data_IF_236069131207
#
_entry.id   IF_236069131207
#
_cell.length_a   1.000
_cell.length_b   1.000
_cell.length_c   1.000
_cell.angle_alpha   90.00
_cell.angle_beta   90.00
_cell.angle_gamma   90.00
#
_symmetry.space_group_name_H-M   'P 1'
#
loop_
_entity.id
_entity.type
_entity.pdbx_description
1 polymer ?
#
# COMPACT_ATOMS: atom_id res chain seq x y z
N UNK A 1 -14.47 -48.81 62.84
CA UNK A 1 -14.62 -47.20 62.73
C UNK A 1 -14.07 -46.60 61.58
N UNK A 2 -14.56 -46.85 59.96
CA UNK A 2 -14.12 -46.83 58.93
C UNK A 2 -14.14 -45.30 57.89
N UNK A 3 -13.72 -44.21 58.45
CA UNK A 3 -13.86 -43.01 57.56
C UNK A 3 -13.98 -43.00 56.00
N UNK A 4 -15.73 -43.05 55.48
CA UNK A 4 -15.64 -42.84 54.20
C UNK A 4 -15.42 -41.59 53.70
N UNK A 5 -14.14 -41.34 52.70
CA UNK A 5 -14.64 -40.60 51.84
C UNK A 5 -14.83 -40.25 50.73
N UNK A 6 -15.66 -39.58 50.94
CA UNK A 6 -16.38 -39.53 49.11
C UNK A 6 -15.42 -38.35 48.98
N UNK A 7 -14.78 -38.57 47.47
CA UNK A 7 -14.23 -37.68 46.58
C UNK A 7 -15.72 -36.60 45.59
N UNK A 8 -15.36 -35.81 45.74
CA UNK A 8 -16.12 -34.60 44.98
C UNK A 8 -16.34 -35.36 43.39
N UNK A 9 -16.81 -35.20 43.07
CA UNK A 9 -17.40 -35.26 41.05
C UNK A 9 -16.78 -34.81 40.14
N UNK A 10 -16.30 -34.26 39.23
CA UNK A 10 -15.31 -33.36 38.19
C UNK A 10 -16.35 -33.05 37.50
N UNK A 11 -17.11 -31.66 37.79
CA UNK A 11 -18.12 -30.86 36.60
C UNK A 11 -17.91 -31.00 35.33
N UNK A 12 -16.52 -31.68 34.49
CA UNK A 12 -16.12 -31.61 33.31
C UNK A 12 -16.85 -32.55 32.17
N UNK A 13 -17.96 -33.28 32.84
CA UNK A 13 -18.57 -34.51 32.09
C UNK A 13 -19.90 -34.34 31.12
N UNK A 14 -20.45 -33.14 32.00
CA UNK A 14 -21.47 -33.02 31.28
C UNK A 14 -22.15 -32.20 30.04
N UNK A 15 -21.32 -31.83 29.39
CA UNK A 15 -21.74 -31.20 28.06
C UNK A 15 -21.02 -31.70 26.80
N UNK A 16 -21.14 -32.84 26.42
CA UNK A 16 -20.53 -33.26 25.37
C UNK A 16 -21.39 -34.68 24.76
N UNK A 17 -23.02 -34.38 24.92
CA UNK A 17 -23.91 -35.37 24.68
C UNK A 17 -25.37 -34.38 23.69
N UNK A 18 -25.17 -33.00 23.08
CA UNK A 18 -26.08 -32.72 22.10
C UNK A 18 -25.86 -31.92 20.72
N UNK A 19 -24.86 -32.45 20.04
CA UNK A 19 -25.12 -32.20 18.74
C UNK A 19 -24.77 -33.15 17.64
N UNK A 20 -25.22 -34.18 17.73
CA UNK A 20 -25.31 -35.47 16.51
C UNK A 20 -26.43 -35.17 15.44
N UNK A 21 -26.07 -33.54 15.01
CA UNK A 21 -27.46 -33.51 13.75
C UNK A 21 -26.76 -34.18 12.44
N UNK A 22 -27.82 -34.76 12.18
CA UNK A 22 -27.05 -36.24 11.03
C UNK A 22 -28.41 -34.94 9.55
N UNK A 23 -27.56 -33.67 9.39
CA UNK A 23 -27.37 -33.95 8.05
C UNK A 23 -26.79 -34.01 6.77
N UNK A 24 -26.77 -34.98 6.37
CA UNK A 24 -26.50 -35.47 5.20
C UNK A 24 -26.39 -34.00 4.14
N UNK A 25 -26.86 -33.30 4.08
CA UNK A 25 -26.73 -32.00 3.11
C UNK A 25 -25.96 -31.89 1.87
N UNK A 26 -26.29 -32.56 0.52
CA UNK A 26 -25.45 -33.06 -0.74
C UNK A 26 -24.60 -31.69 -0.59
N UNK A 27 -23.67 -31.82 -0.32
CA UNK A 27 -22.62 -30.47 -0.89
C UNK A 27 -22.59 -30.34 -2.22
N UNK A 28 -23.68 -28.79 -2.69
CA UNK A 28 -23.49 -28.68 -4.52
C UNK A 28 -22.58 -28.64 -4.83
N UNK A 29 -21.73 -29.19 -5.87
CA UNK A 29 -20.39 -29.16 -6.73
C UNK A 29 -19.95 -27.70 -6.76
N UNK A 30 -18.77 -27.20 -6.46
CA UNK A 30 -18.52 -25.93 -6.70
C UNK A 30 -18.36 -25.79 -8.44
N UNK A 31 -18.45 -24.46 -8.91
CA UNK A 31 -18.43 -24.09 -10.07
C UNK A 31 -17.05 -23.83 -10.34
N UNK A 32 -16.08 -24.93 -11.53
CA UNK A 32 -14.81 -24.67 -11.40
C UNK A 32 -14.93 -23.72 -13.07
N UNK A 33 -14.22 -23.13 -13.02
CA UNK A 33 -13.69 -22.09 -14.11
C UNK A 33 -12.20 -22.39 -14.16
N UNK A 34 -11.91 -23.32 -15.39
CA UNK A 34 -10.62 -23.49 -15.54
C UNK A 34 -9.67 -23.32 -14.06
N UNK A 35 -8.29 -23.51 -14.05
CA UNK A 35 -7.78 -23.53 -12.79
C UNK A 35 -8.57 -23.05 -11.68
N UNK A 36 -9.29 -22.23 -11.78
CA UNK A 36 -9.37 -21.59 -10.37
C UNK A 36 -11.38 -22.30 -10.08
N UNK A 37 -10.97 -22.99 -9.15
CA UNK A 37 -12.01 -23.41 -8.17
C UNK A 37 -12.82 -22.31 -7.48
N UNK A 38 -14.15 -21.47 -8.23
CA UNK A 38 -14.87 -20.88 -7.69
C UNK A 38 -15.88 -22.00 -6.53
N UNK A 39 -15.35 -22.08 -5.20
CA UNK A 39 -15.99 -22.77 -4.14
C UNK A 39 -17.44 -21.36 -4.05
N UNK A 40 -18.59 -22.43 -3.74
CA UNK A 40 -19.98 -21.39 -3.71
C UNK A 40 -19.81 -20.98 -2.40
N UNK A 41 -18.88 -21.26 -1.38
CA UNK A 41 -18.79 -20.92 0.35
C UNK A 41 -19.09 -19.31 0.32
N UNK A 42 -19.51 -18.63 -0.40
CA UNK A 42 -19.81 -17.47 0.03
C UNK A 42 -21.37 -17.55 0.30
N UNK A 43 -21.94 -18.59 0.23
CA UNK A 43 -23.14 -19.27 1.10
C UNK A 43 -22.76 -19.74 2.56
N UNK A 44 -21.79 -19.27 3.36
CA UNK A 44 -21.42 -19.18 4.92
C UNK A 44 -22.48 -19.06 5.47
N UNK A 45 -23.10 -20.63 5.89
CA UNK A 45 -24.05 -20.86 7.19
C UNK A 45 -23.25 -19.24 8.18
N UNK A 46 -24.74 -18.34 8.39
CA UNK A 46 -24.23 -17.25 9.54
C UNK A 46 -23.35 -17.93 10.58
N UNK A 47 -22.25 -17.38 11.24
CA UNK A 47 -21.40 -18.43 12.22
C UNK A 47 -19.85 -19.08 12.25
N UNK A 48 -19.71 -20.01 11.41
CA UNK A 48 -18.54 -20.54 11.68
C UNK A 48 -17.48 -20.79 10.51
N UNK A 49 -17.33 -19.62 9.86
CA UNK A 49 -15.65 -19.58 8.97
C UNK A 49 -14.83 -18.13 9.72
N UNK A 50 -14.61 -17.78 10.48
CA UNK A 50 -14.06 -16.10 10.53
C UNK A 50 -12.85 -16.21 9.62
N UNK A 51 -12.60 -17.11 9.07
CA UNK A 51 -11.60 -16.93 8.01
C UNK A 51 -11.76 -16.85 6.08
N UNK A 52 -13.33 -17.02 5.88
CA UNK A 52 -14.14 -17.24 4.31
C UNK A 52 -13.86 -15.98 4.28
N UNK A 53 -13.56 -14.58 4.62
CA UNK A 53 -13.13 -13.49 4.32
C UNK A 53 -11.56 -13.13 3.87
N UNK A 54 -11.00 -14.15 4.39
CA UNK A 54 -9.46 -14.35 4.26
C UNK A 54 -8.85 -14.73 3.49
N UNK A 55 -9.51 -15.67 2.61
CA UNK A 55 -8.61 -16.59 1.12
C UNK A 55 -8.06 -15.93 0.33
N UNK A 56 -8.90 -14.55 0.43
CA UNK A 56 -8.31 -14.06 -0.84
C UNK A 56 -7.22 -12.58 -1.05
N UNK A 57 -6.77 -12.43 0.63
CA UNK A 57 -5.71 -11.60 0.75
C UNK A 57 -4.32 -11.71 1.50
N UNK A 58 -3.51 -11.90 0.56
CA UNK A 58 -2.82 -10.93 -0.59
C UNK A 58 -2.87 -11.10 -1.98
N UNK A 59 -3.27 -12.31 -2.33
CA UNK A 59 -3.15 -12.68 -3.66
C UNK A 59 -3.81 -11.86 -4.66
N UNK A 60 -5.31 -11.29 -4.45
CA UNK A 60 -5.85 -10.60 -4.75
C UNK A 60 -6.03 -9.05 -5.00
N UNK A 61 -4.90 -8.63 -3.89
CA UNK A 61 -4.49 -7.05 -3.62
C UNK A 61 -3.34 -7.20 -4.60
N UNK A 62 -2.56 -8.24 -4.76
CA UNK A 62 -1.28 -7.54 -5.91
C UNK A 62 -2.37 -7.85 -7.43
N UNK A 63 -3.02 -8.50 -7.46
CA UNK A 63 -3.30 -9.05 -8.80
C UNK A 63 -4.12 -7.83 -8.99
N UNK A 64 -4.74 -6.66 -8.50
CA UNK A 64 -5.66 -5.65 -8.85
C UNK A 64 -4.64 -4.99 -8.82
N UNK A 65 -3.27 -4.92 -7.84
CA UNK A 65 -2.41 -3.34 -7.87
C UNK A 65 -1.47 -3.75 -9.01
N UNK A 66 -1.00 -4.87 -9.19
CA UNK A 66 -0.16 -5.07 -10.85
C UNK A 66 -1.66 -4.31 -12.32
N UNK A 67 -2.81 -4.90 -12.08
CA UNK A 67 -3.50 -4.47 -13.05
C UNK A 67 -3.49 -2.74 -12.84
N UNK A 68 -3.95 -2.37 -11.72
CA UNK A 68 -3.32 -0.74 -11.51
C UNK A 68 -2.53 -0.18 -12.36
N UNK A 69 -1.57 -0.85 -12.27
CA UNK A 69 -0.05 -0.58 -12.56
C UNK A 69 0.30 -0.19 -13.81
N UNK A 70 -0.80 -1.90 -14.78
CA UNK A 70 -0.92 -1.74 -15.99
C UNK A 70 -1.75 -0.35 -16.78
N UNK A 71 -2.77 -0.52 -16.13
CA UNK A 71 -3.36 0.58 -16.64
C UNK A 71 -2.82 1.75 -16.71
N UNK A 72 -2.29 2.09 -15.43
CA UNK A 72 -1.49 3.55 -15.70
C UNK A 72 -0.46 3.76 -16.57
N UNK A 73 0.54 2.48 -16.73
CA UNK A 73 1.28 2.58 -17.69
C UNK A 73 0.59 2.38 -19.27
N UNK A 74 -0.47 2.37 -19.27
CA UNK A 74 -1.10 2.03 -21.00
C UNK A 74 -1.25 3.85 -21.04
N UNK A 75 -2.51 4.29 -20.14
CA UNK A 75 -2.37 5.41 -20.17
C UNK A 75 -1.79 6.91 -20.36
N UNK A 76 0.04 6.12 -19.57
CA UNK A 76 1.06 7.61 -19.82
C UNK A 76 1.67 7.07 -20.63
N UNK A 77 2.29 6.02 -20.63
CA UNK A 77 3.89 5.46 -21.53
C UNK A 77 3.50 5.16 -23.01
N UNK A 78 2.32 4.02 -22.85
CA UNK A 78 2.04 3.61 -24.20
C UNK A 78 0.86 4.92 -24.75
N UNK A 79 0.54 5.95 -23.93
CA UNK A 79 -0.52 6.81 -25.22
C UNK A 79 0.50 7.55 -26.15
N UNK A 80 1.56 7.65 -25.25
CA UNK A 80 2.45 9.44 -26.18
C UNK A 80 2.68 8.72 -27.82
N UNK A 81 2.43 7.18 -28.36
CA UNK A 81 2.91 6.57 -29.33
C UNK A 81 1.64 6.71 -30.39
N UNK A 82 0.43 7.45 -29.57
CA UNK A 82 -0.85 7.75 -30.66
C UNK A 82 -0.82 8.91 -30.58
N UNK A 83 0.14 9.87 -30.91
CA UNK A 83 0.28 11.08 -31.09
C UNK A 83 1.54 11.32 -32.48
N UNK A 84 2.29 10.37 -32.59
CA UNK A 84 3.16 10.36 -33.45
C UNK A 84 4.22 9.59 -33.53
N UNK A 85 5.44 9.98 -34.31
CA UNK A 85 6.59 9.59 -33.40
C UNK A 85 7.47 10.65 -32.37
N UNK A 86 7.25 9.98 -31.38
CA UNK A 86 7.42 10.93 -29.94
C UNK A 86 8.91 11.12 -29.32
N UNK A 87 9.18 12.63 -29.12
CA UNK A 87 9.99 13.19 -28.18
C UNK A 87 10.80 12.24 -27.40
N UNK A 88 11.99 12.64 -26.89
CA UNK A 88 12.57 12.30 -25.71
C UNK A 88 11.62 12.96 -24.41
N UNK A 89 11.13 14.04 -24.52
CA UNK A 89 10.93 15.11 -23.20
C UNK A 89 9.37 14.55 -23.33
N UNK A 90 8.34 14.03 -24.41
CA UNK A 90 7.11 13.53 -24.28
C UNK A 90 7.36 12.21 -22.89
N UNK A 91 8.14 11.34 -23.60
CA UNK A 91 8.40 10.53 -22.67
C UNK A 91 8.98 10.57 -21.53
N UNK A 92 9.72 11.73 -21.07
CA UNK A 92 10.09 12.01 -19.50
C UNK A 92 8.79 12.48 -19.17
N UNK A 93 7.30 13.34 -19.55
CA UNK A 93 6.71 13.54 -19.26
C UNK A 93 5.37 11.99 -18.80
N UNK A 94 5.77 11.70 -19.74
CA UNK A 94 4.85 10.40 -18.98
C UNK A 94 5.49 9.27 -18.51
N UNK A 95 6.49 9.29 -18.13
CA UNK A 95 7.62 8.81 -17.25
C UNK A 95 7.34 8.94 -15.65
N UNK A 96 6.88 10.51 -15.76
CA UNK A 96 6.90 11.07 -14.10
C UNK A 96 5.39 10.73 -14.09
N UNK A 97 4.32 11.12 -15.06
CA UNK A 97 2.72 10.98 -14.75
C UNK A 97 2.50 9.92 -14.40
N UNK A 98 3.41 8.03 -15.44
CA UNK A 98 3.77 7.19 -14.31
C UNK A 98 3.82 6.99 -12.91
N UNK A 99 4.85 7.39 -12.95
CA UNK A 99 5.30 7.44 -11.13
C UNK A 99 4.38 8.48 -10.15
N UNK A 100 3.81 9.89 -10.55
CA UNK A 100 2.73 10.18 -9.92
C UNK A 100 1.97 9.04 -9.72
N UNK A 101 1.15 8.49 -10.54
CA UNK A 101 0.14 7.62 -11.04
C UNK A 101 0.08 6.53 -9.39
N UNK A 102 1.33 6.18 -9.73
CA UNK A 102 2.13 4.70 -9.06
C UNK A 102 1.98 5.35 -7.53
N UNK A 103 2.58 6.78 -6.86
CA UNK A 103 2.38 7.47 -5.82
C UNK A 103 1.08 7.37 -5.21
N UNK A 104 0.27 8.05 -6.22
CA UNK A 104 -1.36 8.32 -5.57
C UNK A 104 -2.04 6.79 -4.96
N UNK A 105 -1.08 5.90 -6.18
CA UNK A 105 -2.37 4.23 -6.04
C UNK A 105 -1.39 3.35 -4.45
N UNK A 106 -0.53 4.05 -4.31
CA UNK A 106 0.55 4.03 -3.60
C UNK A 106 -0.46 4.60 -1.62
N UNK A 107 -0.38 5.71 -1.61
CA UNK A 107 -0.40 6.73 -1.00
C UNK A 107 -1.83 6.80 -0.76
N UNK A 108 -2.50 6.63 -1.63
CA UNK A 108 -3.94 7.57 -1.36
C UNK A 108 -5.01 6.22 -1.63
N UNK A 109 -4.83 5.50 -2.83
CA UNK A 109 -5.42 4.25 -2.88
C UNK A 109 -5.38 2.86 -1.84
N UNK A 110 -4.42 2.46 -2.04
CA UNK A 110 -4.05 1.66 -1.38
C UNK A 110 -4.34 1.76 0.41
N UNK A 111 -4.20 3.04 1.36
CA UNK A 111 -4.65 3.13 2.50
C UNK A 111 -6.16 3.37 2.42
N UNK A 112 -7.03 3.83 1.56
CA UNK A 112 -8.52 3.86 1.46
C UNK A 112 -8.93 2.40 1.57
N UNK A 113 -8.62 1.82 0.63
CA UNK A 113 -8.90 0.44 0.19
C UNK A 113 -8.72 -0.80 1.87
N UNK A 114 -7.45 -0.54 2.18
CA UNK A 114 -7.13 -1.41 2.98
C UNK A 114 -7.85 -0.64 4.51
N UNK A 115 -7.92 0.34 4.78
CA UNK A 115 -8.81 0.36 5.90
C UNK A 115 -10.25 0.64 5.70
N UNK A 116 -11.01 0.71 4.86
CA UNK A 116 -12.13 -0.13 4.64
C UNK A 116 -12.57 -1.70 5.19
N UNK A 117 -11.64 -2.21 4.99
CA UNK A 117 -11.59 -3.32 4.86
C UNK A 117 -11.58 -4.01 6.71
N UNK A 118 -12.10 -5.50 7.22
CA UNK A 118 -11.74 -6.19 8.86
C UNK A 118 -10.16 -6.13 9.21
N UNK A 119 -10.50 -5.96 10.66
CA UNK A 119 -9.38 -5.46 10.79
C UNK A 119 -8.40 -7.18 11.44
N UNK A 120 -7.10 -6.52 10.88
CA UNK A 120 -6.25 -7.80 10.97
C UNK A 120 -6.13 -8.39 12.04
N UNK A 121 -5.54 -9.81 12.80
CA UNK A 121 -4.95 -9.78 14.31
C UNK A 121 -3.84 -9.43 14.35
N UNK A 122 -2.73 -9.18 13.52
CA UNK A 122 -1.51 -8.43 13.56
C UNK A 122 -1.42 -7.25 12.68
N UNK A 123 -1.95 -6.37 13.03
CA UNK A 123 -2.28 -5.03 12.33
C UNK A 123 -0.83 -4.13 11.81
N UNK A 124 0.38 -4.26 12.20
CA UNK A 124 1.99 -4.18 12.08
C UNK A 124 2.53 -5.23 11.39
N UNK A 125 2.36 -6.22 11.07
CA UNK A 125 3.19 -7.53 10.23
C UNK A 125 1.81 -7.52 9.02
N UNK A 126 0.84 -7.12 8.87
CA UNK A 126 -0.48 -6.98 7.98
C UNK A 126 0.12 -5.93 7.22
N UNK A 127 0.42 -4.47 7.61
CA UNK A 127 0.64 -3.78 6.85
C UNK A 127 1.95 -3.57 5.99
N UNK A 128 2.93 -3.85 6.95
CA UNK A 128 4.28 -4.58 6.02
C UNK A 128 4.37 -5.26 4.67
N UNK A 129 3.65 -6.52 5.00
CA UNK A 129 3.45 -7.48 4.08
C UNK A 129 2.83 -6.60 2.51
N UNK A 130 1.61 -5.72 2.87
CA UNK A 130 1.14 -5.02 2.22
C UNK A 130 1.95 -3.66 1.38
N UNK A 131 2.64 -3.22 2.27
CA UNK A 131 3.76 -2.31 1.94
C UNK A 131 5.14 -2.82 0.55
N UNK A 132 5.45 -4.07 1.07
CA UNK A 132 6.14 -4.68 -0.27
C UNK A 132 5.50 -5.39 -1.34
N UNK A 133 3.80 -5.46 -1.00
CA UNK A 133 2.57 -5.66 -2.03
C UNK A 133 2.89 -5.26 -2.86
N UNK A 134 2.67 -3.44 -2.39
CA UNK A 134 2.76 -2.21 -3.56
C UNK A 134 4.19 -2.35 -3.80
N UNK A 135 5.55 -1.85 -2.94
CA UNK A 135 6.60 -1.54 -3.40
C UNK A 135 6.65 -2.14 -4.97
N UNK A 136 7.44 -3.51 -4.50
CA UNK A 136 7.96 -4.26 -5.14
C UNK A 136 7.71 -4.20 -7.12
N UNK A 137 6.70 -4.18 -6.76
CA UNK A 137 5.95 -4.27 -8.36
C UNK A 137 5.97 -3.14 -8.78
N UNK A 138 5.93 -1.70 -7.62
CA UNK A 138 6.15 -0.28 -8.34
C UNK A 138 7.73 -0.19 -8.91
N UNK A 139 8.80 -0.69 -7.80
CA UNK A 139 9.91 -0.40 -8.42
C UNK A 139 10.17 -1.22 -9.58
N UNK A 140 9.70 -2.70 -10.24
CA UNK A 140 10.03 -3.07 -11.57
C UNK A 140 9.65 -2.20 -12.44
N UNK A 141 8.41 -1.49 -12.12
CA UNK A 141 8.18 -0.11 -13.18
C UNK A 141 9.62 0.73 -13.86
N UNK A 142 9.80 1.31 -12.24
CA UNK A 142 10.61 2.56 -12.21
C UNK A 142 12.18 2.36 -12.65
N UNK A 143 12.70 1.02 -12.50
CA UNK A 143 14.21 0.42 -13.09
C UNK A 143 14.11 0.79 -14.50
N UNK A 144 13.52 0.42 -15.14
CA UNK A 144 14.03 0.69 -16.53
C UNK A 144 13.40 2.15 -16.97
N UNK A 145 13.29 3.12 -16.55
CA UNK A 145 12.75 4.55 -16.61
C UNK A 145 14.03 5.27 -17.17
N UNK A 146 15.18 5.13 -16.65
CA UNK A 146 16.44 5.26 -17.37
C UNK A 146 16.34 5.10 -18.04
N UNK A 147 16.07 4.04 -19.34
CA UNK A 147 16.09 3.45 -20.63
C UNK A 147 15.40 4.30 -21.36
N UNK A 148 14.39 5.42 -21.29
CA UNK A 148 13.33 5.59 -21.88
C UNK A 148 13.59 7.19 -21.80
N UNK A 149 14.12 8.26 -20.75
CA UNK A 149 13.81 9.31 -20.42
C UNK A 149 15.42 9.95 -20.76
N UNK A 150 16.48 9.05 -20.33
CA UNK A 150 17.57 9.60 -20.18
C UNK A 150 18.03 10.11 -18.92
N UNK A 151 17.20 9.34 -18.06
CA UNK A 151 17.44 9.66 -16.56
C UNK A 151 18.52 9.31 -16.59
N UNK A 152 19.72 10.08 -15.37
CA UNK A 152 20.92 9.05 -14.59
C UNK A 152 19.82 8.10 -13.53
N UNK A 153 20.69 7.08 -13.34
CA UNK A 153 19.93 5.95 -12.30
C UNK A 153 20.18 6.52 -10.91
N UNK A 154 20.75 7.47 -10.29
CA UNK A 154 20.29 7.73 -9.19
C UNK A 154 19.28 8.62 -8.99
N UNK A 155 18.26 9.49 -9.88
CA UNK A 155 17.09 9.98 -10.60
C UNK A 155 16.19 9.23 -10.10
N UNK A 156 16.02 7.93 -10.51
CA UNK A 156 15.20 6.53 -10.73
C UNK A 156 15.46 6.35 -9.71
N UNK A 157 16.36 5.96 -9.01
CA UNK A 157 16.97 5.53 -7.65
C UNK A 157 16.15 6.24 -6.55
N UNK A 158 15.92 7.35 -6.88
CA UNK A 158 15.59 8.46 -5.63
C UNK A 158 14.26 8.89 -5.51
N UNK A 159 13.59 8.84 -6.85
CA UNK A 159 11.96 8.85 -7.22
C UNK A 159 11.51 7.54 -6.44
N UNK A 160 12.45 6.20 -6.64
CA UNK A 160 11.63 4.83 -6.20
C UNK A 160 11.95 4.45 -5.26
N UNK A 161 12.61 5.54 -4.39
CA UNK A 161 12.94 5.36 -2.84
C UNK A 161 11.74 6.42 -2.28
N UNK A 162 11.93 7.58 -2.88
CA UNK A 162 10.97 8.49 -1.97
C UNK A 162 9.49 7.72 -2.18
N UNK A 163 8.89 7.09 -3.33
CA UNK A 163 7.91 6.43 -3.33
C UNK A 163 8.03 5.11 -2.24
N UNK A 164 8.34 4.51 -2.48
CA UNK A 164 8.85 3.53 -1.22
C UNK A 164 8.94 3.80 0.16
N UNK A 165 9.48 4.67 0.50
CA UNK A 165 9.57 5.40 1.94
C UNK A 165 8.01 6.24 1.85
N UNK A 166 7.74 6.78 1.21
CA UNK A 166 6.21 7.38 1.28
C UNK A 166 5.21 5.99 1.42
N UNK A 167 5.56 4.78 0.87
CA UNK A 167 4.78 3.46 1.03
C UNK A 167 4.73 2.45 2.41
N UNK A 168 5.68 3.17 3.15
CA UNK A 168 6.26 2.54 4.47
C UNK A 168 5.37 4.03 5.78
N UNK A 169 5.59 4.93 5.16
CA UNK A 169 4.63 5.82 6.17
C UNK A 169 3.28 5.52 5.74
N UNK A 170 2.63 5.45 4.90
CA UNK A 170 1.08 5.15 4.67
C UNK A 170 1.31 3.40 4.98
N UNK A 171 1.83 2.84 5.40
CA UNK A 171 1.72 1.26 6.11
C UNK A 171 1.40 1.61 7.69
N UNK A 172 2.59 2.30 7.99
CA UNK A 172 2.36 3.14 9.46
C UNK A 172 0.87 3.41 9.92
N UNK A 173 0.86 4.29 8.88
CA UNK A 173 -0.37 4.43 9.37
C UNK A 173 -1.48 4.01 9.34
N UNK A 174 -1.99 3.26 8.34
CA UNK A 174 -2.83 1.77 8.08
C UNK A 174 -2.96 1.15 9.56
N UNK A 175 -1.47 0.58 10.06
CA UNK A 175 -1.41 0.00 10.87
C UNK A 175 -2.06 0.82 12.14
N UNK A 176 -1.79 2.29 12.72
CA UNK A 176 -2.04 2.98 13.55
C UNK A 176 -3.92 3.16 13.71
N UNK A 177 -4.25 3.56 12.41
CA UNK A 177 -5.84 3.24 12.37
C UNK A 177 -5.76 2.00 13.19
N UNK A 178 -5.75 0.81 12.47
CA UNK A 178 -6.01 -0.22 13.48
C UNK A 178 -5.87 -0.63 15.01
N UNK A 179 -4.65 -0.62 15.14
CA UNK A 179 -4.35 -0.16 16.43
C UNK A 179 -5.35 0.60 17.56
N UNK A 180 -5.43 2.02 17.05
CA UNK A 180 -6.10 2.68 18.04
C UNK A 180 -7.56 3.08 17.83
N UNK A 181 -8.56 1.84 16.62
CA UNK A 181 -9.56 1.53 16.09
C UNK A 181 -10.27 3.48 15.94
N UNK A 182 -9.17 4.01 15.09
CA UNK A 182 -9.47 5.05 14.72
C UNK A 182 -8.89 5.46 13.13
N UNK A 183 -10.26 4.49 12.35
CA UNK A 183 -9.86 4.36 11.02
C UNK A 183 -10.11 5.29 9.84
N UNK A 184 -11.19 6.09 10.46
CA UNK A 184 -11.63 7.11 9.73
C UNK A 184 -10.50 8.28 9.59
N UNK A 185 -9.89 8.72 10.95
CA UNK A 185 -8.89 9.34 11.20
C UNK A 185 -7.46 9.06 10.34
N UNK A 186 -7.27 8.04 10.19
CA UNK A 186 -5.95 7.57 9.90
C UNK A 186 -6.53 7.69 8.04
N UNK A 187 -7.56 7.52 7.37
CA UNK A 187 -8.30 7.36 6.29
C UNK A 187 -7.89 8.89 5.75
N UNK A 188 -8.29 9.64 6.94
CA UNK A 188 -8.18 10.97 6.13
C UNK A 188 -6.92 11.61 6.34
N UNK A 189 -6.35 11.25 7.07
CA UNK A 189 -4.40 11.82 7.33
C UNK A 189 -3.90 10.95 6.30
N UNK A 190 -4.52 10.00 5.68
CA UNK A 190 -3.55 9.12 4.49
C UNK A 190 -3.64 10.01 3.07
N UNK A 191 -4.73 10.28 2.86
CA UNK A 191 -5.85 11.11 1.91
C UNK A 191 -4.52 12.09 1.91
N UNK A 192 -5.20 13.16 2.87
CA UNK A 192 -4.79 14.87 3.18
C UNK A 192 -3.10 15.14 2.63
N UNK A 193 -2.37 13.93 3.76
CA UNK A 193 -0.80 14.28 3.60
C UNK A 193 -0.51 14.19 2.41
N UNK A 194 -0.71 13.50 1.76
CA UNK A 194 0.04 13.26 0.48
C UNK A 194 -0.38 14.83 -0.69
N UNK A 195 -1.82 15.34 -0.35
CA UNK A 195 -2.27 16.87 -0.86
C UNK A 195 -1.52 17.91 -0.96
N UNK A 196 -1.15 18.26 0.75
CA UNK A 196 -0.32 19.01 1.09
C UNK A 196 0.27 20.11 0.33
N UNK A 197 1.39 19.12 -0.74
CA UNK A 197 2.40 19.69 -1.13
C UNK A 197 1.67 20.34 -3.02
N UNK A 198 1.24 18.97 -3.34
CA UNK A 198 0.36 19.63 -4.93
C UNK A 198 -0.41 21.26 -4.53
N UNK A 199 -1.13 21.06 -2.94
CA UNK A 199 -1.98 22.40 -2.84
C UNK A 199 -0.89 23.76 -2.47
N UNK A 200 -0.09 23.55 -2.02
CA UNK A 200 0.93 24.41 -1.84
C UNK A 200 1.67 24.78 -3.05
N UNK A 201 1.87 24.17 -3.88
CA UNK A 201 2.70 24.33 -5.46
C UNK A 201 1.49 25.25 -6.22
N UNK A 202 0.11 24.33 -5.96
CA UNK A 202 -0.67 25.11 -6.90
C UNK A 202 -1.36 26.73 -6.79
N UNK A 203 -1.60 26.78 -5.37
CA UNK A 203 -1.51 28.00 -5.05
C UNK A 203 -0.49 29.00 -5.09
N UNK A 204 0.76 28.71 -5.12
CA UNK A 204 1.77 29.24 -4.83
C UNK A 204 2.25 30.05 -6.17
N UNK A 205 1.51 29.20 -7.51
CA UNK A 205 2.31 29.36 -8.92
C UNK A 205 2.49 28.44 -9.25
N UNK A 206 2.57 27.30 -10.06
CA UNK A 206 4.17 26.45 -10.60
C UNK A 206 5.38 27.81 -10.82
N UNK A 207 6.39 26.80 -10.01
CA UNK A 207 7.49 27.30 -10.39
C UNK A 207 8.09 27.49 -11.80
N UNK A 208 8.75 28.53 -12.36
CA UNK A 208 9.04 28.96 -14.26
C UNK A 208 9.97 27.52 -14.12
N UNK A 209 9.87 27.52 -15.46
CA UNK A 209 10.79 26.28 -15.80
C UNK A 209 12.52 26.60 -15.29
N UNK A 210 12.47 27.75 -15.56
CA UNK A 210 14.26 27.38 -15.56
C UNK A 210 14.68 27.70 -13.57
N UNK A 211 13.53 27.54 -12.81
CA UNK A 211 13.61 27.56 -11.12
C UNK A 211 13.43 26.12 -10.78
N UNK A 212 14.79 25.66 -10.01
CA UNK A 212 14.59 24.29 -9.88
C UNK A 212 13.44 24.04 -8.23
N UNK A 213 12.99 23.23 -8.69
CA UNK A 213 12.03 22.51 -7.49
C UNK A 213 12.32 22.79 -6.15
N UNK A 214 11.33 23.06 -5.58
CA UNK A 214 11.66 23.64 -4.30
C UNK A 214 12.03 21.94 -3.27
N UNK A 215 13.39 22.04 -2.41
CA UNK A 215 13.23 20.78 -2.23
C UNK A 215 12.14 20.24 -0.77
N UNK A 216 11.54 21.23 -0.41
CA UNK A 216 9.69 20.34 0.34
C UNK A 216 9.45 19.52 -0.74
N UNK A 217 9.20 20.09 -1.67
CA UNK A 217 8.67 19.09 -2.55
C UNK A 217 8.87 17.98 -2.63
N UNK A 218 10.02 17.36 -2.03
CA UNK A 218 10.34 15.65 -2.01
C UNK A 218 9.82 15.09 -0.83
N UNK A 219 9.08 16.06 -0.08
CA UNK A 219 7.98 15.79 0.90
C UNK A 219 6.78 15.27 0.47
N UNK A 220 6.51 15.15 -0.72
CA UNK A 220 5.15 14.53 -0.78
C UNK A 220 5.50 13.43 -1.72
N UNK A 221 4.43 12.15 -1.81
CA UNK A 221 5.18 11.12 -3.05
C UNK A 221 4.25 12.26 -4.21
N UNK A 222 3.72 12.69 -4.03
CA UNK A 222 2.70 13.14 -5.34
C UNK A 222 3.12 14.05 -6.29
N UNK A 223 4.65 15.11 -5.74
CA UNK A 223 5.04 15.84 -6.07
C UNK A 223 6.75 15.68 -6.13
N UNK A 224 7.20 14.39 -5.28
CA UNK A 224 8.86 14.15 -5.54
C UNK A 224 8.77 13.61 -6.73
N UNK A 225 8.14 12.59 -7.52
CA UNK A 225 8.81 12.41 -8.94
C UNK A 225 8.80 13.63 -9.94
N UNK A 226 8.17 14.73 -10.04
CA UNK A 226 8.27 15.47 -10.63
C UNK A 226 9.85 16.70 -10.06
N UNK A 227 10.05 16.46 -9.05
CA UNK A 227 10.99 17.40 -8.27
C UNK A 227 12.27 16.61 -8.26
N UNK A 228 12.10 15.44 -8.23
CA UNK A 228 13.16 14.71 -8.40
C UNK A 228 13.76 14.84 -10.28
N UNK A 229 12.95 14.72 -10.57
CA UNK A 229 13.05 14.66 -12.32
C UNK A 229 13.56 16.31 -12.91
N UNK A 230 13.25 16.88 -11.85
CA UNK A 230 13.59 18.55 -12.61
C UNK A 230 14.99 18.59 -12.98
N UNK A 231 15.46 19.24 -13.65
CA UNK A 231 16.48 19.93 -13.85
C UNK A 231 16.80 21.14 -14.26
N UNK A 232 17.01 22.60 -13.77
CA UNK A 232 17.24 24.03 -13.99
C UNK A 232 17.87 24.57 -15.44
N UNK A 233 18.45 23.71 -16.27
CA UNK A 233 19.27 23.94 -17.27
C UNK A 233 19.65 22.53 -18.60
N UNK A 234 18.61 21.89 -18.70
CA UNK A 234 18.44 20.93 -20.10
C UNK A 234 19.26 20.10 -20.07
N UNK A 235 20.54 20.39 -18.62
CA UNK A 235 21.24 19.17 -18.68
C UNK A 235 20.77 17.34 -17.90
N UNK A 236 21.18 16.33 -18.12
CA UNK A 236 20.23 15.00 -17.29
C UNK A 236 20.37 15.54 -15.87
N UNK A 237 19.63 15.02 -15.07
CA UNK A 237 19.09 15.44 -14.08
C UNK A 237 19.93 15.04 -12.94
N UNK A 238 20.08 15.44 -11.85
CA UNK A 238 21.18 14.71 -10.95
C UNK A 238 20.60 15.13 -9.66
N UNK A 239 20.73 14.83 -8.53
CA UNK A 239 20.71 14.46 -6.95
C UNK A 239 21.18 15.29 -6.64
N UNK A 240 20.19 16.49 -5.88
CA UNK A 240 21.33 17.69 -4.78
C UNK A 240 21.64 16.87 -3.65
N UNK A 241 22.48 17.49 -3.16
CA UNK A 241 22.91 17.05 -1.51
C UNK A 241 21.57 16.87 -0.39
N UNK A 242 20.92 18.36 -0.86
CA UNK A 242 19.29 18.79 -0.44
C UNK A 242 18.48 17.83 -0.17
N UNK A 243 18.45 16.97 -1.70
CA UNK A 243 17.41 16.23 -1.59
C UNK A 243 17.87 14.71 -1.06
N UNK A 244 18.92 14.70 -0.76
CA UNK A 244 19.17 12.97 -0.14
C UNK A 244 19.48 13.28 1.07
N UNK A 245 19.67 14.52 1.68
CA UNK A 245 19.14 14.43 3.19
C UNK A 245 17.47 14.72 2.96
N UNK A 246 16.99 15.04 2.35
CA UNK A 246 15.64 14.95 2.09
C UNK A 246 14.60 13.29 2.49
N UNK A 247 15.37 12.30 1.26
CA UNK A 247 14.79 10.93 1.27
C UNK A 247 15.66 10.41 2.79
N UNK A 248 16.44 10.70 2.77
CA UNK A 248 17.35 10.03 4.37
C UNK A 248 16.33 10.88 5.47
N UNK A 249 16.02 11.88 5.51
CA UNK A 249 14.78 12.64 6.49
C UNK A 249 13.46 11.34 6.76
N UNK A 250 12.90 11.53 5.42
CA UNK A 250 11.76 10.28 4.94
C UNK A 250 12.28 9.08 5.58
N UNK A 251 12.96 8.48 5.31
CA UNK A 251 13.35 7.32 5.49
C UNK A 251 13.85 7.43 7.11
N UNK A 252 13.88 7.87 8.59
CA UNK A 252 13.78 8.38 9.32
C UNK A 252 12.64 8.30 9.83
N UNK A 253 11.81 9.08 9.11
CA UNK A 253 10.19 9.22 9.84
C UNK A 253 9.78 8.44 9.42
N UNK A 254 9.97 7.13 8.69
CA UNK A 254 9.15 6.08 8.19
C UNK A 254 9.53 5.39 9.00
N UNK A 255 10.38 4.52 9.27
CA UNK A 255 11.07 3.52 10.27
C UNK A 255 10.58 3.76 11.82
N UNK A 256 10.94 5.08 12.16
CA UNK A 256 10.47 5.88 13.63
C UNK A 256 8.58 5.24 13.64
N UNK A 257 8.16 5.59 12.68
CA UNK A 257 6.75 5.46 12.97
C UNK A 257 6.49 4.17 13.01
N UNK A 258 7.21 3.03 12.62
CA UNK A 258 7.05 1.72 12.76
C UNK A 258 7.76 1.03 14.29
N UNK A 259 8.84 1.49 14.72
CA UNK A 259 8.97 1.32 15.82
C UNK A 259 8.10 2.35 17.18
N UNK A 260 7.67 2.94 16.72
CA UNK A 260 6.27 3.39 17.70
C UNK A 260 5.46 3.08 18.23
N UNK A 261 4.42 1.94 16.72
CA UNK A 261 3.52 1.58 17.10
C UNK A 261 3.34 0.10 17.81
N UNK A 262 4.16 -0.59 18.13
CA UNK A 262 4.22 -1.34 19.61
C UNK A 262 4.10 -1.03 20.51
N UNK A 263 4.55 0.05 21.30
CA UNK A 263 4.32 0.70 22.58
C UNK A 263 2.83 1.58 22.21
N UNK A 264 2.74 2.02 21.08
CA UNK A 264 1.40 2.49 21.41
C UNK A 264 0.10 1.40 21.65
N UNK A 265 0.52 0.33 21.11
CA UNK A 265 -0.59 -1.06 20.99
C UNK A 265 -0.24 -1.46 22.42
N UNK A 266 0.91 -1.25 23.34
CA UNK A 266 1.32 -1.70 24.65
C UNK A 266 0.21 -0.80 25.93
N UNK A 267 0.34 0.65 25.61
CA UNK A 267 -0.06 1.49 26.61
C UNK A 267 -1.73 1.71 26.25
N UNK A 268 -2.50 0.60 25.37
CA UNK A 268 -3.54 0.56 25.17
C UNK A 268 -4.28 -0.82 25.71
N UNK A 269 -3.33 -1.46 26.43
CA UNK A 269 -4.08 -2.89 27.60
C UNK A 269 -4.07 -2.43 28.48
#
# INVERSE_FOLDING_TARGET
MTDDQTIPADPSEQSSTAAKGNGGGARKPGIRLGPFTFVPELLTTPGDDPWAARKGEPRIFALLWCTYLMVAALLTIFSVRFLGIPDSDEYRSACIMMCVMGAAGSAVLWPALRLSQVRPRHPVRAALVDALVVSVPLQAVIWPMPMLTDWRYAVAMSIGGAIGLWTLITGAIIAWGYITSRRLTATLVAVALPLVAPIVLFRGGLPAADTPAPVWAVFSPLTAPWALSWSVSGWSPSMSPPEWRALVALFVLGVAAFIALPRIAQARR
#
